data_IF_625774229127
#
_entry.id   IF_625774229127
#
_cell.length_a   1.000
_cell.length_b   1.000
_cell.length_c   1.000
_cell.angle_alpha   90.00
_cell.angle_beta   90.00
_cell.angle_gamma   90.00
#
_symmetry.space_group_name_H-M   'P 1'
#
loop_
_entity.id
_entity.type
_entity.pdbx_description
1 polymer ?
#
# COMPACT_ATOMS: atom_id res chain seq x y z
N UNK A 1 6.40 39.43 -20.81
CA UNK A 1 5.12 38.94 -20.42
C UNK A 1 5.28 37.17 -21.11
N UNK A 2 6.18 36.48 -19.82
CA UNK A 2 6.37 35.52 -20.24
C UNK A 2 4.94 34.40 -19.86
N UNK A 3 4.65 33.95 -20.90
CA UNK A 3 3.10 32.95 -20.73
C UNK A 3 3.25 31.55 -20.12
N UNK A 4 2.99 31.36 -18.87
CA UNK A 4 3.72 30.55 -17.93
C UNK A 4 3.34 29.07 -19.00
N UNK A 5 4.45 28.92 -18.92
CA UNK A 5 4.75 27.01 -19.59
C UNK A 5 3.76 26.26 -18.81
N UNK A 6 2.54 25.44 -18.69
CA UNK A 6 2.00 24.29 -17.99
C UNK A 6 2.40 23.26 -18.89
N UNK A 7 3.13 22.10 -18.26
CA UNK A 7 3.34 21.18 -18.65
C UNK A 7 2.18 20.20 -18.66
N UNK A 8 1.30 19.58 -19.71
CA UNK A 8 0.47 18.59 -19.39
C UNK A 8 1.33 17.53 -18.92
N UNK A 9 1.22 16.60 -17.98
CA UNK A 9 1.98 15.16 -17.29
C UNK A 9 0.51 14.35 -17.86
N UNK A 10 0.72 13.28 -18.38
CA UNK A 10 -0.67 12.77 -18.93
C UNK A 10 -0.80 11.65 -17.65
N UNK A 11 -1.70 10.58 -17.42
CA UNK A 11 -1.50 9.98 -16.28
C UNK A 11 -0.24 8.64 -16.64
N UNK A 12 -0.95 7.96 -17.51
CA UNK A 12 0.21 7.19 -18.18
C UNK A 12 1.80 7.31 -18.06
N UNK A 13 2.16 8.28 -17.98
CA UNK A 13 3.75 9.14 -17.78
C UNK A 13 4.09 9.55 -16.52
N UNK A 14 2.57 9.49 -16.06
CA UNK A 14 3.36 9.54 -14.53
C UNK A 14 3.48 8.25 -13.91
N UNK A 15 2.52 7.51 -14.27
CA UNK A 15 2.68 5.81 -13.85
C UNK A 15 4.06 5.17 -14.45
N UNK A 16 4.20 5.31 -15.92
CA UNK A 16 5.36 5.22 -16.37
C UNK A 16 6.68 5.83 -15.10
N UNK A 17 6.40 6.69 -15.14
CA UNK A 17 7.60 7.75 -14.26
C UNK A 17 7.86 6.99 -12.60
N UNK A 18 6.78 6.34 -11.92
CA UNK A 18 6.70 6.31 -10.59
C UNK A 18 7.40 4.75 -11.03
N UNK A 19 6.62 3.90 -11.74
CA UNK A 19 7.22 2.48 -12.00
C UNK A 19 8.94 2.74 -12.17
N UNK A 20 9.77 3.24 -13.18
CA UNK A 20 10.60 4.02 -13.52
C UNK A 20 11.31 3.65 -12.00
N UNK A 21 11.27 4.47 -11.16
CA UNK A 21 11.59 4.85 -10.02
C UNK A 21 11.99 4.00 -9.32
N UNK A 22 10.61 3.41 -8.67
CA UNK A 22 10.47 2.12 -8.31
C UNK A 22 11.60 0.83 -8.93
N UNK A 23 11.59 1.36 -10.18
CA UNK A 23 12.51 -0.36 -10.81
C UNK A 23 13.99 -0.01 -10.77
N UNK A 24 14.44 0.96 -10.72
CA UNK A 24 15.50 1.68 -10.78
C UNK A 24 15.73 1.07 -9.09
N UNK A 25 15.17 1.44 -7.93
CA UNK A 25 15.27 1.68 -6.25
C UNK A 25 15.30 0.00 -5.93
N UNK A 26 14.36 -0.46 -7.13
CA UNK A 26 14.38 -2.09 -6.63
C UNK A 26 15.61 -2.65 -7.24
N UNK A 27 16.14 -2.37 -8.40
CA UNK A 27 17.84 -2.88 -8.93
C UNK A 27 18.97 -2.43 -7.72
N UNK A 28 18.69 -1.71 -7.10
CA UNK A 28 19.85 -0.60 -6.12
C UNK A 28 19.38 -1.41 -4.99
N UNK A 29 18.44 -2.06 -4.62
CA UNK A 29 17.70 -2.40 -3.32
C UNK A 29 18.23 -4.00 -3.26
N UNK A 30 18.10 -5.14 -4.45
CA UNK A 30 17.94 -6.10 -4.92
C UNK A 30 17.00 -7.32 -4.52
N UNK A 31 16.76 -8.18 -5.28
CA UNK A 31 15.54 -8.90 -5.49
C UNK A 31 15.23 -9.43 -4.13
N UNK A 32 15.95 -10.10 -2.70
CA UNK A 32 15.46 -10.37 -1.49
C UNK A 32 14.48 -9.24 -0.76
N UNK A 33 14.63 -7.97 -0.93
CA UNK A 33 14.05 -7.07 -0.20
C UNK A 33 12.64 -6.36 -1.05
N UNK A 34 12.90 -6.54 -2.17
CA UNK A 34 12.13 -6.30 -3.32
C UNK A 34 10.45 -7.41 -2.65
N UNK A 35 11.15 -8.66 -3.03
CA UNK A 35 10.35 -9.73 -2.74
C UNK A 35 9.09 -9.44 -1.29
N UNK A 36 10.06 -8.99 -0.51
CA UNK A 36 9.25 -8.81 1.18
C UNK A 36 8.34 -7.47 0.65
N UNK A 37 9.07 -6.98 0.35
CA UNK A 37 8.00 -5.52 -0.60
C UNK A 37 6.75 -6.20 -0.89
N UNK A 38 7.03 -6.86 -2.02
CA UNK A 38 5.57 -7.73 -2.44
C UNK A 38 4.76 -8.48 -1.59
N UNK A 39 5.49 -9.27 -1.08
CA UNK A 39 4.97 -9.77 0.00
C UNK A 39 3.49 -9.38 0.64
N UNK A 40 4.00 -7.89 1.17
CA UNK A 40 3.47 -6.90 1.99
C UNK A 40 2.41 -6.09 0.86
N UNK A 41 2.81 -5.90 -0.12
CA UNK A 41 1.85 -5.13 -0.88
C UNK A 41 0.56 -5.82 -1.61
N UNK A 42 0.93 -7.45 -2.00
CA UNK A 42 0.08 -8.89 -1.89
C UNK A 42 -1.07 -8.29 -0.84
N UNK A 43 -0.62 -8.86 0.27
CA UNK A 43 -1.09 -8.73 1.61
C UNK A 43 -2.25 -7.24 1.77
N UNK A 44 -2.00 -5.62 1.52
CA UNK A 44 -2.61 -4.99 1.04
C UNK A 44 -3.36 -5.08 0.18
N UNK A 45 -3.44 -5.97 -1.32
CA UNK A 45 -4.03 -6.04 -2.37
C UNK A 45 -5.64 -7.17 -1.44
N UNK A 46 -4.65 -8.07 -0.67
CA UNK A 46 -5.80 -9.05 -0.29
C UNK A 46 -7.17 -8.52 0.57
N UNK A 47 -6.77 -7.40 1.44
CA UNK A 47 -7.13 -6.13 2.28
C UNK A 47 -8.18 -5.54 1.46
N UNK A 48 -7.68 -5.02 0.18
CA UNK A 48 -8.53 -4.32 -0.43
C UNK A 48 -9.52 -4.84 -1.30
N UNK A 49 -9.60 -6.11 -1.56
CA UNK A 49 -10.34 -7.08 -2.49
C UNK A 49 -11.46 -7.85 -0.83
N UNK A 50 -10.52 -7.56 -0.01
CA UNK A 50 -11.83 -8.45 1.41
C UNK A 50 -11.63 -7.30 2.49
N UNK A 51 -12.77 -6.14 2.51
CA UNK A 51 -12.06 -5.13 3.36
C UNK A 51 -12.95 -5.91 4.95
N UNK A 52 -13.93 -6.90 4.93
CA UNK A 52 -14.36 -7.17 6.18
C UNK A 52 -12.93 -7.47 6.91
N UNK A 53 -11.51 -8.57 6.48
CA UNK A 53 -10.26 -8.66 6.83
C UNK A 53 -9.84 -8.02 7.81
N UNK A 54 -9.48 -6.26 7.27
CA UNK A 54 -9.11 -5.02 7.89
C UNK A 54 -9.94 -5.06 9.30
N UNK A 55 -11.36 -5.33 9.29
CA UNK A 55 -12.22 -4.72 10.23
C UNK A 55 -11.73 -4.65 11.79
N UNK A 56 -11.29 -6.21 12.39
CA UNK A 56 -10.66 -6.21 13.27
C UNK A 56 -9.78 -5.25 13.68
N UNK A 57 -8.61 -5.23 12.83
CA UNK A 57 -7.29 -4.19 12.87
C UNK A 57 -7.95 -2.86 12.94
N UNK A 58 -8.94 -2.22 11.89
CA UNK A 58 -9.04 -1.32 12.15
C UNK A 58 -10.12 -0.49 13.49
N UNK A 59 -10.90 -1.53 13.61
CA UNK A 59 -11.34 -1.20 15.22
C UNK A 59 -10.46 -1.19 16.36
N UNK A 60 -9.17 -1.67 16.38
CA UNK A 60 -8.29 -1.81 17.27
C UNK A 60 -7.61 -0.41 17.21
N UNK A 61 -7.28 -0.07 15.99
CA UNK A 61 -6.40 1.01 15.71
C UNK A 61 -7.64 2.53 16.10
N UNK A 62 -8.53 1.92 15.29
CA UNK A 62 -9.52 3.31 16.01
C UNK A 62 -9.56 3.53 17.06
N UNK A 63 -9.81 2.75 18.17
CA UNK A 63 -9.76 2.58 19.42
C UNK A 63 -9.04 3.62 20.23
N UNK A 64 -7.54 2.85 19.73
CA UNK A 64 -6.25 3.40 20.22
C UNK A 64 -6.25 4.89 19.59
N UNK A 65 -6.25 5.36 18.71
CA UNK A 65 -6.24 7.10 18.04
C UNK A 65 -7.57 7.50 18.85
N UNK A 66 -8.48 7.06 19.27
CA UNK A 66 -9.68 7.98 19.88
C UNK A 66 -8.57 7.80 21.73
N UNK A 67 -8.48 6.64 22.00
CA UNK A 67 -7.96 7.31 22.95
C UNK A 67 -6.73 7.88 23.53
N UNK A 68 -6.27 8.07 22.59
CA UNK A 68 -4.91 9.09 22.16
C UNK A 68 -5.30 10.81 21.98
N UNK A 69 -6.36 10.44 21.09
CA UNK A 69 -6.81 12.18 20.99
C UNK A 69 -8.04 12.60 22.22
N UNK A 70 -8.03 11.58 22.74
CA UNK A 70 -8.78 12.36 24.27
C UNK A 70 -7.47 12.47 25.43
N UNK A 71 -6.51 11.47 25.17
CA UNK A 71 -5.63 12.32 25.87
C UNK A 71 -5.42 13.57 25.45
N UNK A 72 -5.19 13.93 24.81
CA UNK A 72 -4.31 15.04 24.20
C UNK A 72 -5.73 16.44 24.25
N UNK A 73 -6.86 16.06 24.62
CA UNK A 73 -8.18 16.73 23.96
C UNK A 73 -8.16 16.70 25.68
N UNK A 74 -8.06 16.05 26.54
CA UNK A 74 -8.07 15.64 28.25
C UNK A 74 -6.93 16.93 28.71
N UNK A 75 -6.30 17.60 27.80
CA UNK A 75 -4.98 17.96 28.25
C UNK A 75 -4.32 17.16 29.20
N UNK A 76 -3.68 16.20 28.78
CA UNK A 76 -3.21 15.06 29.38
C UNK A 76 -3.93 14.57 30.66
N UNK A 77 -4.64 14.42 30.96
CA UNK A 77 -5.22 14.10 31.96
C UNK A 77 -5.56 12.15 31.80
N UNK A 78 -5.66 11.98 33.25
CA UNK A 78 -5.48 10.13 33.19
C UNK A 78 -6.45 9.86 34.07
N UNK A 79 -7.65 10.81 34.74
CA UNK A 79 -8.86 10.75 35.03
C UNK A 79 -10.01 9.59 33.82
N UNK A 80 -10.02 8.54 34.22
CA UNK A 80 -11.00 7.70 33.62
C UNK A 80 -12.33 8.36 33.10
N UNK A 81 -13.12 9.33 33.84
CA UNK A 81 -14.26 10.23 33.48
C UNK A 81 -13.88 11.38 32.72
N UNK A 82 -13.04 11.87 33.01
CA UNK A 82 -12.48 13.06 32.01
C UNK A 82 -12.30 12.54 30.58
N UNK A 83 -11.36 11.45 30.68
CA UNK A 83 -11.28 10.51 29.03
C UNK A 83 -12.41 10.13 28.84
N UNK A 84 -13.14 9.90 29.11
CA UNK A 84 -14.44 8.80 28.47
C UNK A 84 -15.06 9.65 28.17
N UNK A 85 -15.40 10.87 28.59
CA UNK A 85 -16.06 12.19 27.83
C UNK A 85 -15.42 12.38 26.62
N UNK A 86 -14.35 12.53 26.52
CA UNK A 86 -13.04 13.01 25.34
C UNK A 86 -13.32 12.15 23.95
N UNK A 87 -12.91 10.86 24.83
CA UNK A 87 -13.34 9.20 23.48
C UNK A 87 -14.51 9.20 23.32
N UNK A 88 -15.56 9.63 23.63
CA UNK A 88 -16.84 9.46 23.31
C UNK A 88 -17.38 10.52 22.32
N UNK A 89 -17.14 11.30 22.28
CA UNK A 89 -16.84 12.51 21.28
C UNK A 89 -15.85 13.19 20.29
N UNK A 90 -14.94 11.93 20.48
CA UNK A 90 -13.51 11.99 19.31
C UNK A 90 -14.33 11.38 17.93
N UNK A 91 -14.28 12.24 17.14
CA UNK A 91 -14.57 11.91 15.67
C UNK A 91 -12.82 11.68 15.35
N UNK A 92 -12.75 10.29 15.00
CA UNK A 92 -11.75 9.78 14.51
C UNK A 92 -12.05 9.86 12.42
N UNK A 93 -11.05 9.82 11.76
CA UNK A 93 -11.04 9.72 10.33
C UNK A 93 -11.14 7.91 10.13
N UNK A 94 -11.30 7.36 11.00
CA UNK A 94 -11.22 6.40 10.30
C UNK A 94 -12.38 5.17 11.28
N UNK A 95 -12.92 3.97 10.73
CA UNK A 95 -13.82 3.63 11.36
C UNK A 95 -14.08 1.69 10.38
N UNK A 96 -14.50 0.95 11.50
CA UNK A 96 -14.59 -0.47 10.14
C UNK A 96 -15.59 -0.23 9.54
N UNK A 97 -16.36 0.88 8.81
CA UNK A 97 -17.65 0.94 8.19
C UNK A 97 -16.88 1.50 6.87
N UNK A 98 -15.20 2.62 7.44
CA UNK A 98 -14.61 2.81 6.15
C UNK A 98 -12.82 2.71 6.64
N UNK A 99 -12.60 1.29 6.40
CA UNK A 99 -11.05 1.37 6.72
C UNK A 99 -10.17 1.35 5.67
N UNK A 100 -10.65 2.35 4.08
CA UNK A 100 -9.69 2.45 3.40
C UNK A 100 -8.86 3.41 3.71
N UNK A 101 -9.01 4.44 4.61
CA UNK A 101 -8.15 5.58 5.35
C UNK A 101 -7.26 4.87 5.98
N UNK A 102 -7.52 3.65 6.73
CA UNK A 102 -6.55 3.18 7.35
C UNK A 102 -5.29 2.11 5.95
N UNK A 103 -6.13 1.85 5.44
CA UNK A 103 -5.38 1.05 4.49
C UNK A 103 -4.60 2.02 3.14
N UNK A 104 -4.69 2.94 3.39
CA UNK A 104 -4.06 4.38 2.86
C UNK A 104 -2.63 4.89 3.57
N UNK A 105 -2.92 5.13 4.63
CA UNK A 105 -1.91 4.87 5.92
C UNK A 105 -0.93 4.13 5.99
N UNK A 106 -1.54 3.04 6.44
CA UNK A 106 -0.65 1.60 6.17
C UNK A 106 -0.03 1.36 4.55
N UNK A 107 -0.30 1.52 4.01
CA UNK A 107 0.05 1.24 2.10
C UNK A 107 1.17 2.85 2.22
N UNK A 108 1.33 3.82 2.79
CA UNK A 108 2.35 4.73 2.74
C UNK A 108 3.07 4.62 3.57
N UNK A 109 2.46 4.22 4.74
CA UNK A 109 3.66 3.97 5.96
C UNK A 109 4.83 2.49 5.26
N UNK A 110 4.27 1.49 5.35
CA UNK A 110 4.55 0.49 4.73
C UNK A 110 5.34 0.51 3.39
N UNK A 111 5.25 1.33 2.56
CA UNK A 111 5.71 2.09 1.01
C UNK A 111 7.49 2.83 2.30
N UNK A 112 6.94 3.87 2.88
CA UNK A 112 8.10 4.48 3.45
C UNK A 112 9.02 3.64 4.28
N UNK A 113 8.90 2.95 5.04
CA UNK A 113 9.10 2.13 5.96
C UNK A 113 10.44 1.01 4.82
N UNK A 114 9.54 0.35 4.13
CA UNK A 114 10.26 -0.08 3.07
C UNK A 114 11.64 0.14 2.57
N UNK A 115 11.38 1.31 2.17
CA UNK A 115 12.20 2.40 1.31
C UNK A 115 13.55 3.02 2.43
N UNK A 116 13.00 2.96 3.82
CA UNK A 116 13.83 3.55 5.08
C UNK A 116 14.79 2.67 5.22
N UNK A 117 14.59 1.39 5.27
CA UNK A 117 15.48 0.22 5.78
C UNK A 117 16.79 -0.02 5.04
N UNK A 118 17.82 0.78 4.88
CA UNK A 118 19.18 0.57 4.66
C UNK A 118 19.50 -0.48 5.43
N UNK A 119 19.52 -1.79 5.09
CA UNK A 119 20.16 -3.03 5.85
C UNK A 119 21.92 -2.97 5.32
N UNK A 120 22.81 -3.31 6.27
CA UNK A 120 24.10 -3.29 5.57
C UNK A 120 24.16 -4.81 5.29
N UNK A 121 23.59 -5.23 4.32
CA UNK A 121 24.48 -6.42 3.57
C UNK A 121 24.52 -6.70 2.23
N UNK A 122 25.73 -7.11 1.77
CA UNK A 122 26.80 -8.14 0.62
C UNK A 122 25.83 -7.26 -0.46
N UNK A 123 27.02 -7.07 -1.38
CA UNK A 123 26.88 -6.42 -2.76
C UNK A 123 25.67 -7.39 -3.08
N UNK A 124 24.49 -6.82 -3.65
CA UNK A 124 23.58 -7.44 -4.26
C UNK A 124 24.37 -7.74 -5.89
N UNK A 125 24.34 -9.39 -6.28
CA UNK A 125 24.84 -9.96 -7.75
C UNK A 125 24.29 -9.41 -8.90
N UNK A 126 24.66 -9.09 -10.25
CA UNK A 126 24.26 -8.84 -11.09
C UNK A 126 22.75 -9.24 -11.30
N UNK A 127 22.51 -10.58 -11.05
CA UNK A 127 21.40 -10.86 -11.29
C UNK A 127 20.12 -10.36 -10.40
N UNK A 128 20.66 -10.40 -9.09
CA UNK A 128 19.96 -10.29 -7.92
C UNK A 128 19.32 -8.32 -8.26
N UNK A 129 20.28 -7.60 -8.51
CA UNK A 129 19.58 -6.33 -8.96
C UNK A 129 18.65 -6.52 -10.10
N UNK A 130 19.02 -7.10 -11.38
CA UNK A 130 18.02 -7.71 -12.67
C UNK A 130 16.82 -7.70 -11.82
N UNK A 131 16.69 -9.01 -11.10
CA UNK A 131 15.39 -9.12 -10.94
C UNK A 131 14.89 -8.19 -9.28
N UNK A 132 15.86 -7.61 -8.79
CA UNK A 132 15.35 -6.21 -8.25
C UNK A 132 14.62 -5.47 -8.68
N UNK A 133 14.94 -5.13 -9.87
CA UNK A 133 14.66 -4.29 -10.75
C UNK A 133 13.26 -4.51 -11.49
N UNK A 134 12.87 -5.71 -12.19
CA UNK A 134 11.84 -6.31 -12.27
C UNK A 134 10.79 -6.16 -11.05
N UNK A 135 11.01 -6.18 -10.30
CA UNK A 135 9.82 -6.54 -8.95
C UNK A 135 10.09 -5.09 -8.04
N UNK A 136 10.66 -4.41 -8.49
CA UNK A 136 10.58 -2.62 -7.91
C UNK A 136 9.72 -2.40 -9.28
N UNK A 137 9.67 -2.50 -10.32
CA UNK A 137 8.44 -2.52 -11.34
C UNK A 137 7.65 -2.67 -10.90
N UNK A 138 6.86 -3.85 -10.35
CA UNK A 138 5.52 -4.63 -10.19
C UNK A 138 5.60 -3.98 -8.83
N UNK A 139 6.28 -3.81 -7.72
CA UNK A 139 6.04 -3.17 -6.71
C UNK A 139 5.36 -1.30 -6.67
N UNK A 140 6.24 -0.86 -7.92
CA UNK A 140 5.90 0.15 -8.26
C UNK A 140 4.12 0.27 -8.43
N UNK A 141 4.20 -0.79 -9.24
CA UNK A 141 2.51 -0.66 -10.41
C UNK A 141 1.74 -1.17 -9.23
N UNK A 142 1.63 -1.95 -8.22
CA UNK A 142 0.91 -2.36 -7.15
C UNK A 142 0.84 -0.95 -6.50
N UNK A 143 1.75 -0.28 -5.58
CA UNK A 143 1.41 0.88 -4.88
C UNK A 143 0.70 1.73 -5.83
N UNK A 144 0.72 1.72 -7.02
CA UNK A 144 0.42 3.41 -7.50
C UNK A 144 -1.54 2.41 -7.64
N UNK A 145 -1.48 1.46 -8.09
CA UNK A 145 -3.09 0.67 -8.62
C UNK A 145 -3.70 0.09 -6.67
N UNK A 146 -3.17 0.63 -5.79
CA UNK A 146 -3.75 0.13 -4.66
C UNK A 146 -4.34 1.46 -3.91
N UNK A 147 -2.82 2.45 -3.96
CA UNK A 147 -3.12 3.64 -4.04
C UNK A 147 -4.46 4.23 -4.51
N UNK A 148 -4.58 4.13 -6.10
CA UNK A 148 -5.87 4.68 -6.48
C UNK A 148 -7.17 4.47 -5.89
N UNK A 149 -7.29 2.65 -5.98
CA UNK A 149 -8.24 2.20 -5.56
C UNK A 149 -9.03 2.54 -3.81
N UNK A 150 -8.13 2.42 -3.37
CA UNK A 150 -8.36 3.26 -1.83
C UNK A 150 -8.65 4.69 -1.91
N UNK A 151 -7.98 5.38 -2.73
CA UNK A 151 -8.60 6.86 -2.82
C UNK A 151 -9.89 6.67 -3.17
N UNK A 152 -10.15 6.05 -4.37
CA UNK A 152 -11.44 6.38 -5.50
C UNK A 152 -12.52 6.03 -4.01
N UNK A 153 -12.01 4.71 -3.55
CA UNK A 153 -13.71 4.01 -2.81
C UNK A 153 -13.47 4.86 -1.16
N UNK A 154 -12.48 5.37 -0.59
CA UNK A 154 -12.75 6.40 0.45
C UNK A 154 -13.63 7.33 0.16
N UNK A 155 -13.16 8.20 -1.02
CA UNK A 155 -14.03 9.24 -1.84
C UNK A 155 -15.70 9.15 -1.86
N UNK A 156 -15.88 7.93 -2.50
CA UNK A 156 -17.05 7.15 -3.34
C UNK A 156 -17.87 6.63 -1.16
N UNK A 157 -17.00 6.29 -0.71
CA UNK A 157 -17.63 6.06 1.19
C UNK A 157 -18.21 7.42 1.49
N UNK A 158 -17.49 8.46 1.54
CA UNK A 158 -17.54 9.66 2.01
C UNK A 158 -18.96 10.89 1.47
N UNK A 159 -18.97 10.45 0.12
CA UNK A 159 -19.65 11.27 -0.60
C UNK A 159 -20.71 10.54 -1.33
N UNK A 160 -22.30 10.30 -0.71
CA UNK A 160 -23.31 9.88 -1.01
C UNK A 160 -23.33 10.72 -2.45
N UNK A 161 -23.20 11.55 -2.85
CA UNK A 161 -23.45 12.31 -4.24
C UNK A 161 -22.88 11.59 -5.14
N UNK A 162 -21.62 11.29 -4.79
CA UNK A 162 -20.62 10.73 -5.92
C UNK A 162 -20.83 8.97 -5.94
N UNK A 163 -21.00 8.20 -5.09
CA UNK A 163 -21.60 6.94 -5.48
C UNK A 163 -23.31 6.81 -6.07
N UNK A 164 -24.36 8.27 -5.91
CA UNK A 164 -25.24 8.04 -6.88
C UNK A 164 -25.41 8.77 -8.07
N UNK A 165 -24.13 9.42 -8.22
CA UNK A 165 -23.83 9.77 -9.52
C UNK A 165 -23.06 8.94 -10.81
N UNK A 166 -23.31 7.35 -10.17
CA UNK A 166 -22.33 6.56 -10.81
C UNK A 166 -20.81 7.34 -10.45
N UNK A 167 -19.72 6.26 -10.89
CA UNK A 167 -17.98 7.01 -10.67
C UNK A 167 -17.88 8.40 -11.55
N UNK A 168 -17.46 9.00 -10.65
CA UNK A 168 -17.57 10.50 -11.58
C UNK A 168 -16.71 10.94 -12.63
N UNK A 169 -17.15 10.91 -13.63
CA UNK A 169 -16.68 11.78 -14.70
C UNK A 169 -16.37 12.88 -14.76
N UNK A 170 -15.00 13.41 -13.88
CA UNK A 170 -15.05 14.65 -13.27
C UNK A 170 -14.27 15.06 -11.99
N UNK A 171 -13.49 14.69 -11.47
CA UNK A 171 -12.70 14.64 -10.52
C UNK A 171 -11.71 15.14 -10.98
N UNK A 172 -11.15 16.60 -11.27
CA UNK A 172 -10.53 17.35 -11.95
C UNK A 172 -9.04 17.80 -11.13
N UNK A 173 -8.38 17.23 -11.00
CA UNK A 173 -6.61 17.29 -10.38
C UNK A 173 -6.40 17.54 -12.21
N UNK A 174 -6.12 18.28 -12.70
CA UNK A 174 -5.49 18.18 -14.26
C UNK A 174 -4.21 17.18 -14.99
N UNK A 175 -5.01 15.60 -14.64
CA UNK A 175 -4.38 15.13 -15.37
C UNK A 175 -5.26 13.95 -16.01
N UNK A 176 -4.91 14.30 -17.28
CA UNK A 176 -5.21 14.14 -18.67
C UNK A 176 -5.00 12.44 -18.74
N UNK A 177 -6.57 11.83 -18.76
CA UNK A 177 -6.76 10.53 -18.99
C UNK A 177 -6.34 9.28 -17.87
N UNK A 178 -6.67 9.37 -16.75
CA UNK A 178 -6.95 8.92 -15.32
C UNK A 178 -8.31 7.69 -15.83
N UNK A 179 -7.86 6.30 -15.82
CA UNK A 179 -8.60 5.42 -16.20
C UNK A 179 -10.03 5.30 -15.17
N UNK A 180 -11.13 5.56 -15.55
CA UNK A 180 -12.37 5.88 -14.79
C UNK A 180 -12.70 4.20 -14.32
N UNK A 181 -12.32 3.51 -15.23
CA UNK A 181 -12.46 1.94 -14.76
C UNK A 181 -11.52 1.10 -13.84
N UNK A 182 -11.95 0.70 -12.35
CA UNK A 182 -10.74 -0.23 -11.50
C UNK A 182 -10.27 -0.95 -12.29
N UNK A 183 -8.91 -1.20 -12.80
CA UNK A 183 -8.10 -2.05 -13.21
C UNK A 183 -8.19 -3.59 -12.43
N UNK A 184 -8.95 -3.89 -11.27
CA UNK A 184 -9.23 -4.97 -10.81
C UNK A 184 -10.65 -5.64 -10.89
N UNK A 185 -11.27 -5.40 -11.68
CA UNK A 185 -12.59 -5.65 -11.84
C UNK A 185 -12.20 -6.75 -13.18
N UNK A 186 -11.17 -6.51 -13.86
CA UNK A 186 -10.83 -7.57 -15.07
C UNK A 186 -10.54 -8.80 -14.47
N UNK A 187 -10.63 -9.88 -15.65
CA UNK A 187 -9.96 -11.02 -15.58
C UNK A 187 -8.22 -11.02 -15.61
N UNK A 188 -7.78 -9.85 -16.47
CA UNK A 188 -5.89 -9.57 -15.82
C UNK A 188 -5.53 -8.91 -15.03
N UNK A 189 -6.05 -8.98 -13.72
CA UNK A 189 -6.05 -8.90 -12.42
C UNK A 189 -5.48 -9.95 -11.50
N UNK A 190 -6.28 -10.89 -12.32
CA UNK A 190 -6.52 -12.36 -11.32
C UNK A 190 -5.33 -13.62 -11.69
N UNK A 191 -4.97 -12.80 -13.31
CA UNK A 191 -4.22 -13.48 -13.86
C UNK A 191 -2.38 -12.82 -13.17
N UNK A 192 -1.97 -11.38 -12.88
CA UNK A 192 -1.47 -10.86 -12.26
C UNK A 192 -1.34 -11.20 -10.99
N UNK A 193 -2.55 -11.42 -10.13
CA UNK A 193 -2.25 -11.41 -8.53
C UNK A 193 -2.00 -13.11 -8.75
N UNK A 194 -2.39 -14.21 -10.05
CA UNK A 194 -1.68 -15.60 -9.80
C UNK A 194 0.05 -15.73 -10.06
N UNK A 195 0.18 -14.91 -10.78
CA UNK A 195 1.31 -14.48 -10.75
C UNK A 195 2.69 -13.96 -9.73
N UNK A 196 1.91 -13.12 -9.19
CA UNK A 196 2.38 -12.48 -7.67
C UNK A 196 2.57 -13.74 -7.00
N UNK A 197 1.85 -14.68 -6.59
CA UNK A 197 1.13 -15.49 -5.30
C UNK A 197 2.42 -16.53 -6.16
N UNK A 198 1.80 -16.91 -7.35
CA UNK A 198 3.12 -18.48 -7.81
C UNK A 198 4.72 -17.94 -7.37
N UNK A 199 4.90 -16.48 -7.73
CA UNK A 199 6.23 -16.53 -7.22
C UNK A 199 6.52 -16.11 -6.16
N UNK A 200 5.74 -15.67 -5.57
CA UNK A 200 5.76 -15.66 -4.19
C UNK A 200 5.85 -17.07 -3.14
N UNK A 201 5.09 -18.19 -3.57
CA UNK A 201 5.38 -19.49 -3.36
C UNK A 201 6.83 -20.52 -3.77
N UNK A 202 7.25 -19.99 -5.26
CA UNK A 202 8.63 -20.41 -5.49
C UNK A 202 9.82 -19.84 -4.30
N UNK A 203 9.15 -18.47 -3.86
CA UNK A 203 10.61 -17.67 -3.23
C UNK A 203 10.22 -18.56 -1.91
N UNK A 204 9.18 -18.88 -1.02
CA UNK A 204 9.15 -19.03 0.12
C UNK A 204 9.18 -20.18 -0.02
N UNK A 205 9.18 -21.72 -1.34
CA UNK A 205 9.46 -22.91 -1.40
C UNK A 205 10.82 -22.73 -1.24
N UNK A 206 11.81 -21.73 -2.05
CA UNK A 206 13.48 -21.83 -1.79
C UNK A 206 13.84 -21.56 -0.56
N UNK A 207 13.12 -20.33 -0.01
CA UNK A 207 13.71 -20.08 1.29
C UNK A 207 13.67 -21.12 2.15
N UNK A 208 12.31 -21.89 2.62
CA UNK A 208 12.22 -23.41 3.28
C UNK A 208 13.84 -24.20 3.03
N UNK A 209 13.35 -24.56 1.64
CA UNK A 209 14.92 -25.54 1.09
C UNK A 209 16.23 -25.09 1.17
N UNK A 210 16.56 -23.85 1.83
CA UNK A 210 17.90 -23.79 1.99
C UNK A 210 18.23 -23.73 3.24
N UNK A 211 16.93 -23.31 4.63
CA UNK A 211 16.82 -23.69 5.77
C UNK A 211 16.50 -25.45 6.04
N UNK A 212 15.88 -26.18 5.47
CA UNK A 212 16.25 -27.35 5.89
C UNK A 212 17.31 -28.31 5.01
N UNK A 213 18.26 -27.35 4.06
CA UNK A 213 19.98 -27.79 3.95
C UNK A 213 21.00 -27.57 4.38
N UNK A 214 20.42 -26.39 4.99
CA UNK A 214 21.44 -25.87 6.63
C UNK A 214 21.68 -26.97 7.72
N UNK A 215 20.05 -27.10 7.88
CA UNK A 215 20.11 -28.56 9.44
C UNK A 215 21.02 -29.43 8.92
N UNK A 216 20.94 -30.42 7.85
CA UNK A 216 22.13 -31.35 7.42
C UNK A 216 23.36 -31.56 7.69
N UNK A 217 23.86 -30.13 7.74
CA UNK A 217 25.18 -29.76 7.41
C UNK A 217 26.06 -29.54 8.16
N UNK A 218 25.35 -29.62 9.92
CA UNK A 218 25.72 -29.03 11.14
C UNK A 218 25.72 -30.45 11.97
N UNK A 219 25.47 -31.58 11.14
CA UNK A 219 25.41 -32.82 12.11
C UNK A 219 26.49 -34.00 11.25
N UNK A 220 27.56 -33.40 10.81
CA UNK A 220 28.38 -34.77 10.30
C UNK A 220 30.07 -33.82 10.99
#
# INVERSE_FOLDING_TARGET
>A
MTSPFTVIISYDQMVLLIMALFMFVGAMRGFSREVVTSVGLVVLLALLAQPALAGPVVDYLSRLVRLVLAFFQSHFSVDPDVLLKYYQNAKVPFSSENPYAVLICALVAFVLLSYGTRGHEKEASALGRLLGGVFGLLNGFLVITLFKEYVIQYLLQRSPTVAAAGRPAGFSVAVQGVPTHGGISGGDSRLLLGVVVALMVIVLARNLMKHTGNAKKGSA
#
